data_IF_688589039328
#
_entry.id   IF_688589039328
#
_cell.length_a   1.000
_cell.length_b   1.000
_cell.length_c   1.000
_cell.angle_alpha   90.00
_cell.angle_beta   90.00
_cell.angle_gamma   90.00
#
_symmetry.space_group_name_H-M   'P 1'
#
loop_
_entity.id
_entity.type
_entity.pdbx_description
1 polymer ?
#
# COMPACT_ATOMS: atom_id res chain seq x y z
N UNK A 1 0.99 41.97 21.06
CA UNK A 1 0.59 40.75 21.58
C UNK A 1 0.52 40.06 20.92
N UNK A 2 1.27 39.16 21.49
CA UNK A 2 1.86 37.54 21.16
C UNK A 2 0.54 36.47 21.33
N UNK A 3 0.30 36.17 20.21
CA UNK A 3 -0.73 35.31 20.32
C UNK A 3 -0.07 33.84 20.75
N UNK A 4 -0.64 33.39 22.27
CA UNK A 4 0.15 32.11 22.37
C UNK A 4 -0.73 30.60 21.28
N UNK A 5 0.34 29.68 20.90
CA UNK A 5 0.08 29.05 19.58
C UNK A 5 -0.44 28.06 21.02
N UNK A 6 -1.56 27.27 20.69
CA UNK A 6 -2.34 26.86 21.56
C UNK A 6 -1.71 24.89 21.11
N UNK A 7 -0.47 24.52 21.59
CA UNK A 7 -0.34 23.14 21.23
C UNK A 7 -1.47 22.23 21.38
N UNK A 8 -2.04 21.59 20.45
CA UNK A 8 -2.86 20.93 20.45
C UNK A 8 -2.22 19.44 21.44
N UNK A 9 -2.55 19.42 22.59
CA UNK A 9 -2.54 17.80 23.24
C UNK A 9 -3.51 16.73 22.65
N UNK A 10 -1.87 15.87 22.06
CA UNK A 10 -2.47 14.65 21.22
C UNK A 10 -3.44 13.95 22.90
N UNK A 11 -4.69 13.48 22.52
CA UNK A 11 -5.44 13.13 23.61
C UNK A 11 -4.76 11.30 23.91
N UNK A 12 -4.31 10.91 25.08
CA UNK A 12 -4.09 9.32 25.23
C UNK A 12 -4.50 8.65 24.16
N UNK A 13 -3.84 7.53 23.39
CA UNK A 13 -3.97 6.27 22.83
C UNK A 13 -4.72 5.64 23.91
N UNK A 14 -6.23 5.16 23.90
CA UNK A 14 -6.70 4.23 24.27
C UNK A 14 -6.25 2.78 24.37
N UNK A 15 -6.72 1.80 24.88
CA UNK A 15 -6.13 0.36 25.30
C UNK A 15 -6.47 0.13 23.61
N UNK A 16 -7.68 -0.02 22.81
CA UNK A 16 -8.51 -0.20 21.73
C UNK A 16 -7.39 0.39 20.51
N UNK A 17 -6.86 1.04 20.48
CA UNK A 17 -6.16 1.85 19.09
C UNK A 17 -4.51 0.59 19.14
N UNK A 18 -3.91 0.69 20.59
CA UNK A 18 -2.82 -0.52 20.41
C UNK A 18 -3.09 -2.27 20.29
N UNK A 19 -4.54 -2.63 19.77
CA UNK A 19 -5.04 -3.77 19.78
C UNK A 19 -4.61 -3.78 17.96
N UNK A 20 -4.57 -5.34 17.54
CA UNK A 20 -5.08 -4.90 15.95
C UNK A 20 -6.52 -5.05 15.43
N UNK A 21 -6.86 -4.58 13.81
CA UNK A 21 -8.42 -4.38 13.94
C UNK A 21 -9.20 -5.98 14.29
N UNK A 22 -10.36 -5.75 14.69
CA UNK A 22 -10.99 -7.01 14.92
C UNK A 22 -11.24 -8.02 13.49
N UNK A 23 -11.25 -9.17 14.03
CA UNK A 23 -10.47 -10.26 12.74
C UNK A 23 -11.95 -10.13 11.41
N UNK A 24 -12.94 -9.75 12.43
CA UNK A 24 -13.85 -9.65 11.21
C UNK A 24 -14.17 -8.23 10.12
N UNK A 25 -13.52 -7.49 10.53
CA UNK A 25 -12.95 -6.08 9.40
C UNK A 25 -11.98 -6.53 8.53
N UNK A 26 -10.79 -7.25 9.64
CA UNK A 26 -9.74 -7.63 8.83
C UNK A 26 -9.68 -8.11 7.41
N UNK A 27 -10.92 -9.71 7.47
CA UNK A 27 -11.52 -10.50 6.83
C UNK A 27 -12.14 -9.97 5.47
N UNK A 28 -12.66 -8.59 6.12
CA UNK A 28 -13.69 -7.71 4.93
C UNK A 28 -12.85 -6.76 3.84
N UNK A 29 -11.62 -6.26 4.53
CA UNK A 29 -10.76 -5.70 3.83
C UNK A 29 -10.05 -6.35 2.56
N UNK A 30 -9.47 -7.72 3.44
CA UNK A 30 -8.74 -9.04 2.64
C UNK A 30 -9.29 -9.04 1.58
N UNK A 31 -10.66 -9.53 2.00
CA UNK A 31 -11.44 -9.89 0.64
C UNK A 31 -11.95 -9.24 -0.65
N UNK A 32 -12.36 -8.29 0.00
CA UNK A 32 -11.89 -6.64 -1.01
C UNK A 32 -11.13 -6.40 -1.89
N UNK A 33 -9.69 -6.73 -1.50
CA UNK A 33 -8.80 -6.84 -2.38
C UNK A 33 -8.18 -8.06 -3.28
N UNK A 34 -8.98 -9.50 -2.95
CA UNK A 34 -8.99 -10.41 -3.52
C UNK A 34 -10.10 -10.21 -4.15
N UNK A 35 -10.98 -9.84 -4.34
CA UNK A 35 -12.24 -9.94 -5.10
C UNK A 35 -11.62 -8.57 -6.42
N UNK A 36 -11.26 -7.40 -5.89
CA UNK A 36 -10.34 -6.73 -7.04
C UNK A 36 -9.62 -7.26 -8.41
N UNK A 37 -8.95 -8.01 -7.58
CA UNK A 37 -7.49 -8.82 -8.25
C UNK A 37 -8.46 -9.67 -9.03
N UNK A 38 -9.34 -10.41 -8.90
CA UNK A 38 -10.09 -11.90 -9.62
C UNK A 38 -10.76 -11.02 -10.61
N UNK A 39 -11.78 -9.77 -10.17
CA UNK A 39 -12.54 -9.27 -11.37
C UNK A 39 -11.42 -8.54 -12.24
N UNK A 40 -10.43 -8.12 -12.16
CA UNK A 40 -8.85 -7.36 -12.95
C UNK A 40 -8.44 -8.27 -13.76
N UNK A 41 -8.96 -9.67 -13.45
CA UNK A 41 -8.15 -10.92 -14.19
C UNK A 41 -9.23 -11.84 -15.24
N UNK A 42 -10.37 -10.85 -14.96
CA UNK A 42 -11.59 -11.38 -15.82
C UNK A 42 -11.52 -9.99 -16.66
N UNK A 43 -13.17 -9.88 -16.80
CA UNK A 43 -13.47 -8.88 -18.21
C UNK A 43 -14.13 -7.85 -16.97
N UNK A 44 -14.10 -7.72 -15.94
CA UNK A 44 -14.84 -7.20 -15.56
C UNK A 44 -14.00 -6.04 -14.37
N UNK A 45 -13.13 -5.57 -15.13
CA UNK A 45 -12.17 -5.11 -13.84
C UNK A 45 -12.84 -3.70 -14.36
N UNK A 46 -12.49 -2.52 -13.40
CA UNK A 46 -12.52 -0.90 -13.35
C UNK A 46 -11.39 -0.34 -13.04
N UNK A 47 -11.14 0.99 -13.07
CA UNK A 47 -10.28 2.02 -12.44
C UNK A 47 -10.56 1.71 -10.86
N UNK A 48 -11.38 1.67 -10.41
CA UNK A 48 -11.48 1.80 -8.80
C UNK A 48 -11.27 0.75 -8.34
N UNK A 49 -11.18 -0.74 -9.00
CA UNK A 49 -10.51 -1.84 -8.49
C UNK A 49 -9.23 -1.64 -8.66
N UNK A 50 -8.52 -1.24 -9.98
CA UNK A 50 -6.94 -0.88 -9.86
C UNK A 50 -6.32 -0.35 -9.19
N UNK A 51 -7.48 0.84 -8.23
CA UNK A 51 -6.97 2.14 -7.40
C UNK A 51 -6.82 1.03 -6.17
N UNK A 52 -7.56 0.59 -5.63
CA UNK A 52 -7.56 -0.44 -4.67
C UNK A 52 -6.60 -1.61 -4.59
N UNK A 53 -6.04 -1.95 -5.58
CA UNK A 53 -4.96 -2.74 -5.14
C UNK A 53 -3.49 -1.77 -4.79
N UNK A 54 -3.92 -0.93 -6.10
CA UNK A 54 -2.55 0.44 -5.70
C UNK A 54 -2.35 0.65 -4.27
N UNK A 55 -3.70 1.07 -3.55
CA UNK A 55 -3.57 1.29 -2.26
C UNK A 55 -2.78 0.04 -1.63
N UNK A 56 -3.41 -0.92 -1.43
CA UNK A 56 -2.99 -1.94 -0.90
C UNK A 56 -1.03 -2.26 -0.94
N UNK A 57 -0.83 -1.61 -2.57
CA UNK A 57 0.82 -1.68 -2.58
C UNK A 57 1.07 -0.66 -1.88
N UNK A 58 1.03 0.19 -1.74
CA UNK A 58 1.53 1.20 -0.94
C UNK A 58 1.16 0.98 0.75
N UNK A 59 0.15 0.35 1.28
CA UNK A 59 0.26 0.42 2.78
C UNK A 59 1.32 -0.61 2.52
N UNK A 60 1.57 -1.96 1.81
CA UNK A 60 2.34 -2.79 2.38
C UNK A 60 3.96 -2.45 2.14
N UNK A 61 4.51 -1.50 1.37
CA UNK A 61 5.53 -0.70 1.15
C UNK A 61 6.00 0.20 2.45
N UNK A 62 4.97 0.84 2.78
CA UNK A 62 4.93 1.55 3.94
C UNK A 62 5.61 1.07 5.60
N UNK A 63 4.62 -0.43 5.07
CA UNK A 63 4.75 -1.52 6.53
C UNK A 63 6.14 -2.44 6.45
N UNK A 64 6.55 -2.45 5.46
CA UNK A 64 7.91 -3.36 5.09
C UNK A 64 9.15 -3.30 6.37
N UNK A 65 9.24 -2.72 7.33
CA UNK A 65 9.97 -2.47 8.47
C UNK A 65 9.03 -2.80 9.16
N UNK A 66 7.56 -2.98 9.61
CA UNK A 66 6.83 -3.41 10.58
C UNK A 66 5.85 -4.49 10.66
N UNK A 67 6.16 -5.26 9.35
CA UNK A 67 5.65 -6.99 9.36
C UNK A 67 6.98 -7.68 8.97
N UNK A 68 7.47 -8.37 10.60
CA UNK A 68 8.23 -9.87 9.85
C UNK A 68 7.64 -11.05 9.41
N UNK A 69 8.13 -11.47 8.26
CA UNK A 69 7.60 -12.89 7.65
C UNK A 69 6.68 -13.21 6.90
N UNK A 70 6.41 -12.00 6.14
CA UNK A 70 5.96 -11.50 4.95
C UNK A 70 6.93 -11.61 3.97
N UNK A 71 6.58 -12.32 3.04
CA UNK A 71 7.55 -12.06 1.38
C UNK A 71 7.58 -10.74 0.51
N UNK A 72 7.50 -9.96 1.24
CA UNK A 72 7.41 -8.26 1.07
C UNK A 72 8.70 -8.16 0.90
N UNK A 73 9.29 -7.17 -0.07
CA UNK A 73 10.62 -6.87 0.01
C UNK A 73 10.49 -5.34 -1.32
N UNK A 74 11.29 -4.52 -0.82
CA UNK A 74 11.36 -3.28 -1.94
C UNK A 74 11.29 -3.58 -3.73
N UNK A 75 12.11 -4.80 -4.17
CA UNK A 75 11.31 -5.03 -5.18
C UNK A 75 10.73 -5.94 -5.55
N UNK A 76 9.79 -6.55 -4.48
CA UNK A 76 8.43 -6.66 -5.11
C UNK A 76 7.66 -5.45 -4.99
N UNK A 77 7.46 -4.39 -4.30
CA UNK A 77 6.57 -3.09 -4.38
C UNK A 77 7.14 -2.38 -5.90
N UNK A 78 7.83 -2.19 -6.29
CA UNK A 78 9.05 -1.50 -7.40
C UNK A 78 7.93 -2.69 -8.40
N UNK A 79 8.23 -3.82 -8.50
CA UNK A 79 7.83 -4.53 -9.62
C UNK A 79 6.15 -4.59 -9.82
N UNK A 80 5.68 -4.22 -8.60
CA UNK A 80 4.27 -4.66 -8.35
C UNK A 80 3.64 -2.86 -8.70
N UNK A 81 4.64 -1.92 -8.44
CA UNK A 81 4.08 -0.60 -9.05
C UNK A 81 3.87 -0.17 -10.61
N UNK A 82 5.27 -0.77 -11.37
CA UNK A 82 5.25 -0.64 -12.80
C UNK A 82 4.58 -1.46 -13.46
N UNK A 83 3.73 -2.97 -12.89
CA UNK A 83 2.88 -3.61 -12.97
C UNK A 83 1.66 -2.91 -13.24
N UNK A 84 0.86 -1.78 -12.24
CA UNK A 84 -0.25 -1.30 -12.18
C UNK A 84 0.18 -0.46 -13.22
N UNK A 85 1.10 0.93 -13.38
CA UNK A 85 0.88 1.60 -14.08
C UNK A 85 0.95 1.09 -15.66
N UNK A 86 1.65 0.04 -15.98
CA UNK A 86 1.45 -1.04 -17.25
C UNK A 86 0.10 -1.10 -17.56
N UNK A 87 -0.74 -1.47 -16.76
CA UNK A 87 -2.31 -1.75 -17.08
C UNK A 87 -3.11 -0.72 -17.09
N UNK A 88 -2.85 0.16 -16.65
CA UNK A 88 -3.17 1.47 -15.96
C UNK A 88 -3.15 2.09 -17.70
N UNK A 89 -1.83 2.31 -18.11
CA UNK A 89 -1.63 2.75 -19.47
C UNK A 89 -2.04 1.72 -20.31
N UNK A 90 -2.52 0.64 -20.14
CA UNK A 90 -3.29 -0.02 -21.50
C UNK A 90 -5.13 0.12 -21.44
N UNK A 91 -4.89 0.14 -20.05
CA UNK A 91 -6.33 0.69 -19.94
C UNK A 91 -7.24 2.20 -20.59
N UNK A 92 -6.05 3.07 -20.37
CA UNK A 92 -6.67 4.46 -20.87
C UNK A 92 -6.80 4.26 -22.64
N UNK A 93 -5.33 3.37 -23.27
CA UNK A 93 -5.80 2.97 -24.59
C UNK A 93 -6.77 2.54 -25.22
N UNK A 94 -7.11 1.36 -24.28
CA UNK A 94 -7.94 0.27 -24.74
C UNK A 94 -9.35 0.35 -23.82
N UNK A 95 -9.94 1.00 -23.09
CA UNK A 95 -10.71 1.11 -22.05
C UNK A 95 -10.75 -0.06 -21.72
N UNK A 96 -10.73 -1.01 -21.71
CA UNK A 96 -9.95 -2.60 -20.60
C UNK A 96 -9.53 -2.50 -19.23
N UNK A 97 -9.52 -2.72 -18.22
CA UNK A 97 -9.23 -2.69 -17.26
C UNK A 97 -8.80 -4.09 -16.89
N UNK A 98 -8.18 -4.81 -17.28
CA UNK A 98 -7.30 -6.10 -17.14
C UNK A 98 -6.12 -6.14 -16.74
N UNK A 99 -5.56 -7.43 -16.15
CA UNK A 99 -4.64 -7.44 -15.69
C UNK A 99 -3.75 -8.50 -16.40
N UNK A 100 -2.64 -8.83 -16.99
CA UNK A 100 -1.61 -10.00 -17.32
C UNK A 100 -1.79 -11.34 -16.52
N UNK A 101 -1.74 -12.24 -16.78
CA UNK A 101 -1.16 -13.55 -15.14
C UNK A 101 -0.13 -13.55 -15.04
N UNK A 102 1.01 -12.98 -15.31
CA UNK A 102 2.10 -12.56 -14.28
C UNK A 102 1.74 -10.81 -13.57
N UNK A 103 0.98 -10.41 -13.90
CA UNK A 103 1.13 -8.98 -13.31
C UNK A 103 0.06 -9.29 -12.00
N UNK A 104 -0.89 -10.23 -12.26
CA UNK A 104 -1.79 -11.18 -11.50
C UNK A 104 -1.13 -11.99 -10.35
N UNK A 105 -0.20 -12.39 -10.74
CA UNK A 105 0.32 -13.70 -9.98
C UNK A 105 1.71 -12.58 -9.29
N UNK A 106 2.13 -11.43 -9.63
CA UNK A 106 2.95 -10.56 -8.78
C UNK A 106 2.19 -10.07 -7.61
N UNK A 107 0.58 -9.02 -8.32
CA UNK A 107 -0.24 -8.81 -7.08
C UNK A 107 -0.69 -10.10 -6.30
N UNK A 108 -0.84 -11.15 -5.91
CA UNK A 108 -1.38 -12.02 -5.20
C UNK A 108 -0.06 -12.06 -4.26
N UNK A 109 1.86 -12.20 -4.42
CA UNK A 109 2.24 -11.75 -3.78
C UNK A 109 2.16 -10.79 -2.52
N UNK A 110 1.60 -9.32 -3.03
CA UNK A 110 1.45 -8.39 -2.44
C UNK A 110 0.20 -8.26 -1.68
N UNK A 111 -1.06 -8.95 -1.86
CA UNK A 111 -2.11 -8.90 -1.40
C UNK A 111 -1.94 -10.14 -0.30
N UNK A 112 -1.24 -11.09 0.02
CA UNK A 112 -0.71 -11.70 0.77
C UNK A 112 0.56 -10.79 2.04
N UNK A 113 1.06 -10.30 1.42
CA UNK A 113 1.77 -9.22 2.17
C UNK A 113 0.89 -8.19 2.76
N UNK A 114 -0.23 -7.65 2.55
CA UNK A 114 -0.84 -6.78 3.04
C UNK A 114 -1.76 -7.49 3.77
N UNK A 115 -2.36 -8.87 3.32
CA UNK A 115 -3.12 -9.39 4.56
C UNK A 115 -2.30 -9.67 5.57
N UNK A 116 -0.97 -9.81 5.98
CA UNK A 116 -0.56 -9.94 6.93
C UNK A 116 -0.08 -8.61 7.63
N UNK A 117 -0.38 -7.46 6.79
CA UNK A 117 -0.15 -5.91 7.53
C UNK A 117 -1.41 -5.83 8.25
N UNK A 118 -2.55 -6.14 7.73
CA UNK A 118 -3.89 -5.75 8.12
C UNK A 118 -4.27 -6.93 9.66
N UNK A 119 -3.66 -7.96 9.50
CA UNK A 119 -4.00 -8.85 10.86
C UNK A 119 -2.95 -8.96 11.92
N UNK A 120 -2.19 -7.59 11.66
CA UNK A 120 -0.72 -7.84 12.49
C UNK A 120 -0.85 -6.47 13.26
N UNK A 121 -0.78 -5.65 12.11
CA UNK A 121 -0.56 -4.02 12.68
C UNK A 121 -1.51 -3.28 13.76
N UNK A 122 -1.04 -2.77 14.70
CA UNK A 122 -2.25 -2.26 15.78
C UNK A 122 -3.09 -1.10 14.68
N UNK A 123 -4.23 -0.91 15.10
CA UNK A 123 -5.08 -0.16 14.87
C UNK A 123 -4.51 1.30 14.72
N UNK A 124 -4.18 1.68 15.64
CA UNK A 124 -2.92 3.37 15.45
C UNK A 124 -1.93 3.42 14.14
N UNK A 125 -1.11 2.08 14.21
CA UNK A 125 -0.19 2.23 13.18
C UNK A 125 -0.94 1.79 11.43
N UNK A 126 -2.15 1.36 11.76
CA UNK A 126 -2.45 0.92 10.22
C UNK A 126 -3.27 2.29 10.14
N UNK A 127 -4.03 3.12 10.75
CA UNK A 127 -4.15 4.40 10.65
C UNK A 127 -3.58 5.68 10.04
N UNK A 128 -2.10 5.04 10.56
CA UNK A 128 -0.89 6.51 10.31
C UNK A 128 -0.63 5.89 9.12
N UNK A 129 -0.34 4.91 9.01
CA UNK A 129 0.11 4.45 7.58
C UNK A 129 -0.85 4.68 6.38
N UNK A 130 -1.75 4.64 6.68
CA UNK A 130 -3.41 4.84 6.12
C UNK A 130 -3.25 6.62 5.40
N UNK A 131 -3.00 7.46 6.50
CA UNK A 131 -2.75 8.74 6.07
C UNK A 131 -2.01 8.92 4.76
N UNK A 132 -0.70 8.73 5.38
CA UNK A 132 0.40 8.32 4.28
C UNK A 132 -0.34 8.00 2.92
N UNK A 133 -0.57 6.55 2.91
CA UNK A 133 -1.45 6.10 1.51
C UNK A 133 -1.86 7.32 0.76
N UNK A 134 -2.75 7.86 1.91
CA UNK A 134 -4.32 8.73 1.68
C UNK A 134 -3.26 10.17 0.74
N UNK A 135 -2.02 10.47 1.25
CA UNK A 135 -1.76 11.58 0.68
C UNK A 135 -0.68 10.97 -0.36
N UNK A 136 -0.13 10.27 -0.65
CA UNK A 136 0.76 9.20 -1.56
C UNK A 136 -0.92 9.40 -3.09
N UNK A 137 -1.34 8.48 -2.74
CA UNK A 137 -2.70 8.38 -3.82
C UNK A 137 -3.22 9.76 -4.30
N UNK A 138 -3.60 11.04 -3.41
CA UNK A 138 -3.86 12.24 -3.80
C UNK A 138 -2.79 13.13 -4.49
N UNK A 139 -1.69 12.37 -4.10
CA UNK A 139 -0.28 13.30 -4.93
C UNK A 139 -0.28 13.25 -6.71
N UNK A 140 -1.18 11.74 -6.85
CA UNK A 140 -1.19 11.56 -8.42
C UNK A 140 0.09 11.60 -9.01
N UNK A 141 1.31 11.18 -8.18
CA UNK A 141 2.59 11.17 -8.62
C UNK A 141 2.69 9.54 -9.02
N UNK A 142 3.57 9.48 -10.37
CA UNK A 142 3.70 7.96 -11.00
C UNK A 142 4.63 7.81 -10.39
N UNK A 143 5.15 6.50 -10.42
CA UNK A 143 6.29 6.03 -9.76
C UNK A 143 7.05 6.11 -8.62
N UNK A 144 5.90 6.12 -7.86
CA UNK A 144 6.45 6.97 -6.20
C UNK A 144 7.21 5.87 -5.37
N UNK A 145 6.57 4.30 -5.62
CA UNK A 145 7.50 3.85 -4.72
C UNK A 145 8.84 3.73 -5.39
N UNK A 146 8.88 3.75 -6.54
CA UNK A 146 10.40 3.49 -7.36
C UNK A 146 11.47 4.67 -7.01
N UNK A 147 10.95 5.88 -6.58
CA UNK A 147 11.35 6.95 -6.77
C UNK A 147 11.97 7.12 -5.35
N UNK A 148 10.78 6.22 -4.19
CA UNK A 148 11.06 6.25 -2.61
C UNK A 148 12.29 4.94 -2.54
N UNK A 149 12.00 3.88 -3.12
CA UNK A 149 13.51 3.07 -2.98
C UNK A 149 14.57 3.22 -3.84
N UNK A 150 14.48 4.15 -4.79
CA UNK A 150 15.79 4.74 -5.74
C UNK A 150 16.32 5.68 -4.16
N UNK A 151 16.17 6.31 -3.77
CA UNK A 151 16.58 7.40 -2.59
C UNK A 151 16.84 6.73 -1.13
N UNK A 152 15.94 5.52 -1.31
CA UNK A 152 16.80 4.62 0.20
C UNK A 152 18.11 4.02 -0.13
N UNK A 153 18.37 3.44 -1.44
CA UNK A 153 19.32 2.76 -2.39
C UNK A 153 20.43 3.71 -1.94
N UNK A 154 20.56 4.70 -2.22
CA UNK A 154 21.25 5.93 -2.37
C UNK A 154 21.79 6.24 -0.45
N UNK A 155 21.18 6.43 0.07
CA UNK A 155 21.31 6.50 1.33
C UNK A 155 22.09 5.23 1.80
N UNK A 156 21.61 3.91 1.60
CA UNK A 156 22.40 2.80 2.04
C UNK A 156 23.54 2.68 1.67
N UNK A 157 24.21 3.41 0.55
CA UNK A 157 25.38 3.16 -0.26
C UNK A 157 26.23 4.32 0.39
N UNK A 158 25.83 5.43 0.42
CA UNK A 158 26.51 6.26 1.06
C UNK A 158 27.03 5.87 3.25
N UNK A 159 26.12 5.30 3.60
CA UNK A 159 26.09 5.05 4.88
C UNK A 159 27.37 4.03 5.03
N UNK A 160 27.32 3.07 3.78
CA UNK A 160 28.13 1.87 3.76
C UNK A 160 29.82 2.71 3.50
N UNK A 161 29.36 3.52 3.34
CA UNK A 161 30.98 4.62 2.28
C UNK A 161 32.00 5.49 3.56
N UNK A 162 31.11 5.63 4.52
CA UNK A 162 31.51 6.56 5.52
C UNK A 162 32.06 6.00 6.52
#
# INVERSE_FOLDING_TARGET
>A
MKARKKTRRHAPLTREWLLPLPPAYARDISLKCHMALVALRGEHGSEALLLRLRTSLYLVFLALDDVTGADASVDLCVDAERALDASTARAEQSGAWTLTDDEGALLERVLAANDACVDSLTRYRLAELWRHVCTFVASGQPKLIEHAAARMRAHRTEALAA
#
